data_IF_932197825194
#
_entry.id   IF_932197825194
#
_cell.length_a   1.000
_cell.length_b   1.000
_cell.length_c   1.000
_cell.angle_alpha   90.00
_cell.angle_beta   90.00
_cell.angle_gamma   90.00
#
_symmetry.space_group_name_H-M   'P 1'
#
loop_
_entity.id
_entity.type
_entity.pdbx_description
1 polymer ?
#
# COMPACT_ATOMS: atom_id res chain seq x y z
N UNK A 1 -4.86 -19.04 -11.86
CA UNK A 1 -4.85 -17.63 -10.61
C UNK A 1 -3.42 -16.89 -10.79
N UNK A 2 -4.01 -15.58 -10.93
CA UNK A 2 -2.76 -14.45 -10.66
C UNK A 2 -1.92 -14.43 -9.85
N UNK A 3 -1.17 -14.37 -9.86
CA UNK A 3 -0.18 -14.43 -8.81
C UNK A 3 0.14 -13.12 -8.35
N UNK A 4 -0.17 -12.49 -6.98
CA UNK A 4 -0.15 -11.15 -6.39
C UNK A 4 1.40 -10.64 -6.86
N UNK A 5 1.73 -9.53 -7.62
CA UNK A 5 2.90 -9.35 -7.96
C UNK A 5 3.79 -8.91 -6.43
N UNK A 6 5.08 -9.23 -6.82
CA UNK A 6 5.62 -9.18 -5.26
C UNK A 6 5.55 -7.55 -4.61
N UNK A 7 5.59 -7.06 -5.04
CA UNK A 7 5.86 -5.02 -4.71
C UNK A 7 4.27 -5.50 -3.18
N UNK A 8 2.91 -5.91 -4.09
CA UNK A 8 1.98 -5.94 -2.97
C UNK A 8 2.15 -6.50 -2.21
N UNK A 9 2.82 -7.84 -2.35
CA UNK A 9 2.90 -9.24 -1.25
C UNK A 9 3.42 -8.47 -0.25
N UNK A 10 4.69 -7.93 -0.59
CA UNK A 10 5.51 -6.51 0.57
C UNK A 10 4.98 -5.54 1.10
N UNK A 11 4.11 -4.91 0.29
CA UNK A 11 3.06 -3.87 1.08
C UNK A 11 2.38 -4.49 2.28
N UNK A 12 1.66 -5.20 1.58
CA UNK A 12 0.80 -6.08 2.45
C UNK A 12 1.26 -6.24 3.97
N UNK A 13 2.65 -7.15 3.51
CA UNK A 13 3.18 -7.62 4.54
C UNK A 13 4.12 -6.86 5.87
N UNK A 14 4.07 -5.85 5.12
CA UNK A 14 4.87 -4.88 6.11
C UNK A 14 3.98 -3.83 6.57
N UNK A 15 2.75 -3.82 5.98
CA UNK A 15 1.13 -2.67 6.56
C UNK A 15 1.16 -3.95 7.55
N UNK A 16 1.20 -5.14 7.48
CA UNK A 16 0.41 -5.85 8.73
C UNK A 16 1.38 -5.97 9.80
N UNK A 17 2.97 -5.95 9.66
CA UNK A 17 3.84 -6.25 10.40
C UNK A 17 4.07 -4.50 11.47
N UNK A 18 3.92 -3.77 10.46
CA UNK A 18 3.45 -2.54 11.29
C UNK A 18 2.17 -1.93 12.28
N UNK A 19 1.29 -2.51 11.87
CA UNK A 19 0.06 -2.85 13.00
C UNK A 19 0.31 -4.05 14.18
N UNK A 20 1.33 -4.85 13.86
CA UNK A 20 1.32 -5.27 14.91
C UNK A 20 2.18 -5.37 15.69
N UNK A 21 3.15 -4.56 15.29
CA UNK A 21 4.05 -3.49 16.57
C UNK A 21 3.63 -2.21 16.96
N UNK A 22 2.46 -2.00 16.30
CA UNK A 22 1.77 -0.81 17.46
C UNK A 22 1.40 -0.63 18.31
N UNK A 23 1.73 0.62 19.10
CA UNK A 23 1.41 0.20 20.35
C UNK A 23 1.07 1.74 20.93
N UNK A 24 -0.06 2.07 22.26
CA UNK A 24 -0.76 2.93 22.52
C UNK A 24 -1.37 3.75 21.37
N UNK A 25 -1.27 5.12 21.21
CA UNK A 25 -2.10 5.97 19.83
C UNK A 25 -2.25 5.76 18.84
N UNK A 26 -1.06 5.20 18.54
CA UNK A 26 -0.64 5.00 16.57
C UNK A 26 -1.16 3.62 16.42
N UNK A 27 -1.74 2.84 17.11
CA UNK A 27 -2.48 1.05 16.91
C UNK A 27 -3.54 2.26 15.92
N UNK A 28 -4.75 3.00 15.87
CA UNK A 28 -5.61 3.28 15.32
C UNK A 28 -5.26 3.60 13.64
N UNK A 29 -3.93 4.66 13.80
CA UNK A 29 -3.42 4.60 12.61
C UNK A 29 -2.85 3.41 11.80
N UNK A 30 -1.47 2.44 12.43
CA UNK A 30 -1.58 1.48 11.86
C UNK A 30 -2.78 1.06 10.96
N UNK A 31 -3.46 0.20 11.95
CA UNK A 31 -5.24 -0.82 11.54
C UNK A 31 -5.63 0.11 10.63
N UNK A 32 -6.05 1.25 10.82
CA UNK A 32 -6.61 2.40 9.68
C UNK A 32 -6.02 2.08 7.66
N UNK A 33 -4.67 2.11 8.36
CA UNK A 33 -3.41 2.12 7.37
C UNK A 33 -3.58 0.71 6.41
N UNK A 34 -3.65 -0.48 6.71
CA UNK A 34 -3.67 -1.63 6.63
C UNK A 34 -5.47 -1.70 5.75
N UNK A 35 -6.23 -1.17 6.63
CA UNK A 35 -7.56 -1.28 5.82
C UNK A 35 -7.13 -0.71 4.82
N UNK A 36 -7.16 0.51 4.38
CA UNK A 36 -6.87 1.44 3.36
C UNK A 36 -6.10 0.60 2.33
N UNK A 37 -5.01 0.19 2.55
CA UNK A 37 -4.04 -0.80 2.09
C UNK A 37 -5.20 -1.84 1.04
N UNK A 38 -5.89 -2.78 1.86
CA UNK A 38 -6.64 -3.75 1.64
C UNK A 38 -7.51 -3.28 0.27
N UNK A 39 -8.52 -2.55 1.02
CA UNK A 39 -9.38 -1.65 -0.20
C UNK A 39 -8.96 -0.93 -1.31
N UNK A 40 -7.08 -0.16 -1.12
CA UNK A 40 -6.40 0.15 -2.20
C UNK A 40 -5.91 -1.32 -3.32
N UNK A 41 -5.57 -2.31 -3.20
CA UNK A 41 -5.13 -3.14 -3.48
C UNK A 41 -6.31 -4.25 -4.68
N UNK A 42 -7.30 -3.69 -4.01
CA UNK A 42 -8.63 -4.26 -4.59
C UNK A 42 -9.43 -3.58 -5.36
N UNK A 43 -9.60 -1.95 -5.23
CA UNK A 43 -9.62 -1.10 -6.17
C UNK A 43 -8.62 -0.84 -7.48
N UNK A 44 -7.66 -1.40 -6.92
CA UNK A 44 -6.63 -1.80 -8.09
C UNK A 44 -6.13 -2.98 -9.17
N UNK A 45 -7.61 -3.83 -8.80
CA UNK A 45 -7.46 -4.57 -9.34
C UNK A 45 -7.01 -6.14 -8.52
N UNK A 46 -6.04 -6.29 -7.59
CA UNK A 46 -5.82 -7.23 -6.68
C UNK A 46 -7.19 -8.17 -6.47
N UNK A 47 -6.84 -9.79 -6.92
CA UNK A 47 -8.82 -10.51 -6.60
C UNK A 47 -8.40 -10.43 -5.00
N UNK A 48 -9.87 -10.42 -4.26
CA UNK A 48 -9.85 -10.67 -2.71
C UNK A 48 -9.69 -12.01 -2.44
N UNK A 49 -9.65 -12.82 -3.27
CA UNK A 49 -8.65 -13.82 -2.47
C UNK A 49 -7.38 -14.26 -2.77
N UNK A 50 -7.01 -13.44 -3.50
CA UNK A 50 -5.18 -13.35 -3.50
C UNK A 50 -4.77 -12.62 -2.42
N UNK A 51 -5.38 -11.45 -2.04
CA UNK A 51 -5.54 -10.91 -0.92
C UNK A 51 -5.07 -11.60 0.14
N UNK A 52 -6.28 -12.26 0.76
CA UNK A 52 -6.72 -13.04 1.74
C UNK A 52 -5.53 -14.41 1.80
N UNK A 53 -4.99 -14.62 0.93
CA UNK A 53 -4.24 -15.60 0.88
C UNK A 53 -2.86 -15.31 1.39
N UNK A 54 -2.29 -13.57 0.75
CA UNK A 54 -1.35 -13.50 1.25
C UNK A 54 -0.98 -12.56 2.90
N UNK A 55 -2.40 -12.23 3.08
CA UNK A 55 -2.75 -11.93 4.40
C UNK A 55 -2.99 -13.12 5.52
N UNK A 56 -3.19 -14.34 5.36
CA UNK A 56 -3.53 -15.16 5.76
C UNK A 56 -5.26 -15.27 6.62
N UNK A 57 -6.02 -14.46 6.06
CA UNK A 57 -7.16 -14.68 6.67
C UNK A 57 -8.63 -15.49 5.03
N UNK A 58 -9.84 -15.12 5.93
CA UNK A 58 -10.81 -15.29 5.06
C UNK A 58 -11.10 -14.23 4.25
N UNK A 59 -11.88 -14.64 3.22
CA UNK A 59 -12.17 -13.87 2.22
C UNK A 59 -13.15 -12.63 2.68
N UNK A 60 -13.74 -12.86 3.30
CA UNK A 60 -14.83 -12.51 4.18
C UNK A 60 -14.49 -11.22 4.77
N UNK A 61 -13.29 -11.50 5.85
CA UNK A 61 -12.96 -10.83 6.87
C UNK A 61 -11.96 -9.01 5.70
N UNK A 62 -11.87 -9.44 4.49
CA UNK A 62 -11.23 -8.58 3.52
C UNK A 62 -12.04 -7.84 3.20
N UNK A 63 -13.59 -8.33 3.17
CA UNK A 63 -14.71 -7.14 2.11
C UNK A 63 -15.13 -6.34 3.60
N UNK A 64 -15.34 -7.07 4.92
CA UNK A 64 -15.84 -6.43 5.74
C UNK A 64 -14.98 -4.81 6.14
N UNK A 65 -13.22 -5.13 6.08
CA UNK A 65 -11.94 -4.05 6.54
C UNK A 65 -11.61 -3.26 5.66
N UNK A 66 -12.23 -3.25 4.17
CA UNK A 66 -11.90 -2.57 3.34
C UNK A 66 -12.54 -1.27 3.27
N UNK A 67 -11.58 -0.20 3.41
CA UNK A 67 -12.67 1.38 3.13
C UNK A 67 -11.22 2.11 2.09
N UNK A 68 -11.66 2.26 1.12
CA UNK A 68 -10.71 3.20 0.79
C UNK A 68 -10.59 4.59 1.24
N UNK A 69 -9.15 5.19 1.51
CA UNK A 69 -8.89 6.31 2.26
C UNK A 69 -7.61 7.04 2.03
N UNK A 70 -7.42 8.38 2.28
CA UNK A 70 -6.16 8.57 2.18
C UNK A 70 -5.13 8.46 3.21
N UNK A 71 -3.70 8.65 2.63
CA UNK A 71 -2.79 7.44 3.37
C UNK A 71 -1.74 8.77 2.69
N UNK A 72 -0.75 8.78 3.80
CA UNK A 72 0.09 9.71 3.80
C UNK A 72 1.50 8.86 2.68
N UNK A 73 1.88 10.20 2.10
CA UNK A 73 2.96 9.74 1.13
C UNK A 73 4.38 8.91 2.02
N UNK A 74 4.41 9.31 2.97
CA UNK A 74 5.38 9.42 3.83
C UNK A 74 5.65 7.48 4.27
N UNK A 75 4.31 7.67 4.78
CA UNK A 75 4.10 5.95 5.21
C UNK A 75 3.71 5.43 4.09
N UNK A 76 3.45 5.45 2.93
CA UNK A 76 3.03 4.69 1.86
C UNK A 76 5.12 4.13 1.63
N UNK A 77 5.73 5.39 1.42
CA UNK A 77 7.33 5.25 0.62
C UNK A 77 7.50 3.93 1.86
N UNK A 78 7.51 4.00 2.97
CA UNK A 78 7.95 3.31 4.15
C UNK A 78 7.41 2.12 4.09
N UNK A 79 6.24 1.82 3.51
CA UNK A 79 5.98 0.13 3.63
C UNK A 79 5.82 -0.23 2.33
N UNK A 80 5.63 0.26 1.36
CA UNK A 80 6.18 -0.04 -0.23
C UNK A 80 8.01 -0.97 -0.61
N UNK A 81 8.61 0.09 0.38
CA UNK A 81 10.24 0.40 0.01
C UNK A 81 9.95 1.14 -0.90
N UNK A 82 9.77 2.16 -1.47
CA UNK A 82 10.34 3.23 -1.97
C UNK A 82 10.27 4.47 -1.43
N UNK A 83 10.42 5.59 -2.33
CA UNK A 83 11.06 6.67 -1.85
C UNK A 83 10.37 7.72 -1.89
N UNK A 84 9.94 8.79 -1.04
CA UNK A 84 9.22 9.68 -1.37
C UNK A 84 9.20 10.72 -2.78
N UNK A 85 10.53 10.74 -2.76
CA UNK A 85 10.73 10.99 -4.38
C UNK A 85 10.11 10.73 -5.73
N UNK A 86 10.05 9.09 -5.61
CA UNK A 86 9.70 8.18 -6.85
C UNK A 86 8.20 8.67 -6.85
N UNK A 87 7.38 8.29 -5.38
CA UNK A 87 5.85 9.12 -5.32
C UNK A 87 5.72 10.28 -6.40
N UNK A 88 6.55 11.23 -5.76
CA UNK A 88 6.31 12.66 -6.80
C UNK A 88 6.49 12.31 -8.26
N UNK A 89 7.85 11.66 -8.41
CA UNK A 89 7.77 11.63 -10.05
C UNK A 89 6.46 10.93 -10.27
N UNK A 90 5.85 9.94 -9.88
CA UNK A 90 4.28 9.39 -10.06
C UNK A 90 3.36 10.17 -10.51
N UNK A 91 3.24 11.43 -9.79
CA UNK A 91 2.55 12.59 -9.44
C UNK A 91 2.74 13.42 -11.40
N UNK A 92 3.87 13.90 -11.36
CA UNK A 92 4.47 14.74 -12.31
C UNK A 92 4.06 13.84 -13.69
N UNK A 93 4.45 12.53 -13.45
CA UNK A 93 4.06 11.54 -14.77
C UNK A 93 2.55 11.03 -15.16
N UNK A 94 1.57 11.82 -14.19
CA UNK A 94 0.47 12.01 -14.04
C UNK A 94 -0.49 10.26 -13.73
N UNK A 95 0.25 9.72 -13.08
CA UNK A 95 0.21 8.54 -12.50
C UNK A 95 -0.68 8.49 -10.84
N UNK A 96 -0.54 9.51 -10.38
CA UNK A 96 -1.63 9.61 -9.39
C UNK A 96 -2.00 10.97 -9.56
N UNK A 97 -3.79 11.29 -9.17
CA UNK A 97 -4.29 12.45 -8.91
C UNK A 97 -3.59 12.89 -8.31
N UNK A 98 -4.61 14.39 -8.09
CA UNK A 98 -4.51 15.55 -7.38
C UNK A 98 -4.43 14.96 -5.72
N UNK A 99 -3.71 15.26 -4.43
CA UNK A 99 -3.10 15.00 -3.73
C UNK A 99 -4.39 15.41 -2.54
N UNK A 100 -5.24 14.78 -1.67
CA UNK A 100 -6.47 15.74 -0.91
C UNK A 100 -6.71 15.29 0.42
N UNK A 101 -7.45 16.03 1.06
CA UNK A 101 -6.89 16.38 2.49
C UNK A 101 -8.09 14.93 3.17
N UNK A 102 -7.65 14.13 4.09
CA UNK A 102 -8.73 13.41 4.33
C UNK A 102 -9.26 13.94 5.93
N UNK A 103 -10.05 13.33 6.36
CA UNK A 103 -11.15 14.26 7.25
C UNK A 103 -10.55 14.51 8.57
N UNK A 104 -9.11 14.65 8.43
CA UNK A 104 -8.49 14.78 9.78
C UNK A 104 -7.65 15.29 9.29
N UNK A 105 -7.74 16.33 7.86
CA UNK A 105 -6.80 17.41 7.37
C UNK A 105 -5.31 16.99 6.94
N UNK A 106 -5.43 15.51 6.87
CA UNK A 106 -3.54 14.60 6.63
C UNK A 106 -3.93 14.97 4.84
N UNK A 107 -2.97 15.59 4.24
CA UNK A 107 -2.94 15.71 2.80
C UNK A 107 -1.95 14.36 2.07
N UNK A 108 -2.43 13.51 1.09
CA UNK A 108 -2.01 12.29 0.96
C UNK A 108 -3.09 12.38 -0.31
N UNK A 109 -2.53 10.84 -0.73
CA UNK A 109 -3.42 10.34 -1.82
C UNK A 109 -4.87 9.19 -1.87
N UNK A 110 -5.63 8.77 -2.30
CA UNK A 110 -6.10 7.53 -2.49
C UNK A 110 -5.33 6.42 -2.44
N UNK A 111 -5.13 5.58 -1.65
CA UNK A 111 -4.81 4.45 -1.23
C UNK A 111 -4.57 3.30 -2.69
N UNK A 112 -5.62 3.08 -3.20
CA UNK A 112 -6.12 2.63 -4.53
C UNK A 112 -5.26 2.97 -5.64
N UNK A 113 -5.05 4.58 -5.63
CA UNK A 113 -4.16 5.72 -6.64
C UNK A 113 -2.34 5.19 -6.06
N UNK A 114 -2.10 5.07 -5.05
CA UNK A 114 -1.14 4.71 -4.62
C UNK A 114 0.06 3.27 -5.22
N UNK A 115 -1.76 2.67 -5.24
CA UNK A 115 -1.07 1.17 -5.35
C UNK A 115 -0.84 0.97 -6.83
N UNK A 116 -1.95 1.81 -7.53
CA UNK A 116 -1.80 1.50 -8.66
C UNK A 116 -0.87 2.08 -9.26
N UNK A 117 -0.21 3.12 -8.67
CA UNK A 117 1.07 3.73 -9.58
C UNK A 117 2.49 2.76 -9.15
N UNK A 118 2.22 2.25 -7.92
CA UNK A 118 3.35 0.95 -7.58
C UNK A 118 3.11 0.02 -8.61
N UNK A 119 1.84 -0.59 -9.11
CA UNK A 119 1.77 -1.48 -9.76
C UNK A 119 2.48 -1.02 -11.29
N UNK A 120 1.93 0.37 -11.71
CA UNK A 120 2.67 0.27 -13.51
C UNK A 120 4.19 0.70 -13.30
N UNK A 121 4.94 0.89 -12.08
CA UNK A 121 6.11 0.69 -12.08
C UNK A 121 6.84 -0.46 -12.11
N UNK A 122 6.08 -1.96 -11.01
CA UNK A 122 6.61 -2.87 -11.19
C UNK A 122 6.16 -3.74 -13.04
N UNK A 123 5.62 -3.23 -13.55
CA UNK A 123 5.45 -4.06 -14.73
C UNK A 123 6.05 -3.36 -15.88
N UNK A 124 6.69 -1.73 -15.74
CA UNK A 124 7.82 -1.65 -16.57
C UNK A 124 9.06 -1.50 -16.09
N UNK A 125 9.68 -2.18 -15.15
CA UNK A 125 11.32 -2.10 -14.67
C UNK A 125 11.13 -3.77 -13.99
N UNK A 126 12.62 -4.13 -14.89
CA UNK A 126 13.35 -5.93 -14.68
C UNK A 126 13.34 -6.01 -12.97
N UNK A 127 12.92 -7.03 -12.69
CA UNK A 127 12.81 -7.05 -10.98
C UNK A 127 13.75 -7.15 -10.19
N UNK A 128 15.21 -6.48 -10.46
CA UNK A 128 16.86 -6.75 -9.77
C UNK A 128 16.77 -6.20 -8.55
N UNK A 129 15.97 -5.48 -8.12
CA UNK A 129 16.35 -4.46 -7.15
C UNK A 129 15.49 -4.65 -5.41
N UNK A 130 14.87 -5.92 -5.64
CA UNK A 130 14.56 -6.25 -4.12
C UNK A 130 15.82 -6.82 -2.58
N UNK A 131 16.91 -6.35 -2.78
CA UNK A 131 17.74 -6.15 -1.93
C UNK A 131 18.16 -5.28 -0.90
N UNK A 132 17.41 -5.13 0.34
CA UNK A 132 18.63 -3.90 1.37
C UNK A 132 19.59 -4.34 0.96
N UNK A 133 20.81 -3.10 0.46
CA UNK A 133 22.07 -3.12 0.94
C UNK A 133 21.69 -2.81 2.35
N UNK A 134 22.57 -3.62 3.37
CA UNK A 134 22.66 -3.42 4.33
C UNK A 134 23.71 -2.69 4.23
N UNK A 135 24.59 -1.86 4.29
CA UNK A 135 25.73 -0.95 4.81
C UNK A 135 26.32 -1.54 6.48
N UNK A 136 27.28 -1.99 6.02
CA UNK A 136 28.09 -2.28 7.20
C UNK A 136 28.81 -0.81 8.12
#
# INVERSE_FOLDING_TARGET
>A
MHDVPASIRCLLLSALEAESKAVGPEVRDAVRTTHYLLAGCRDAGVSVASIADVVQVRAESIRLRSVDGVLSVAVFARLAGVTVDEVSMWQRDGLLPTATPDALKRTGYPASALVAGLLATSEGGDASCLHPKRSL
#
